data_IF_404928201906
#
_entry.id   IF_404928201906
#
_cell.length_a   1.000
_cell.length_b   1.000
_cell.length_c   1.000
_cell.angle_alpha   90.00
_cell.angle_beta   90.00
_cell.angle_gamma   90.00
#
_symmetry.space_group_name_H-M   'P 1'
#
loop_
_entity.id
_entity.type
_entity.pdbx_description
1 polymer ?
#
# COMPACT_ATOMS: atom_id res chain seq x y z
N UNK A 1 -2.07 -32.43 -21.44
CA UNK A 1 -2.20 -31.05 -22.12
C UNK A 1 -1.76 -30.87 -23.19
N UNK A 2 -2.33 -30.54 -24.38
CA UNK A 2 -1.91 -30.33 -25.76
C UNK A 2 -2.43 -28.93 -26.17
N UNK A 3 -1.80 -28.40 -27.17
CA UNK A 3 -1.68 -27.25 -27.87
C UNK A 3 -3.21 -27.80 -28.84
N UNK A 4 -3.75 -27.02 -29.28
CA UNK A 4 -5.49 -26.98 -29.44
C UNK A 4 -5.04 -27.31 -31.38
N UNK A 5 -4.39 -26.45 -31.69
CA UNK A 5 -3.91 -25.83 -33.15
C UNK A 5 -2.67 -27.44 -33.51
N UNK A 6 -2.16 -28.08 -32.94
CA UNK A 6 -0.92 -29.06 -33.45
C UNK A 6 -1.59 -30.11 -33.64
N UNK A 7 -1.12 -30.15 -35.11
CA UNK A 7 -1.73 -32.23 -35.85
C UNK A 7 -0.63 -33.17 -34.91
N UNK A 8 0.74 -32.32 -33.90
CA UNK A 8 1.37 -33.60 -33.67
C UNK A 8 0.91 -33.82 -31.92
N UNK A 9 -0.04 -34.80 -31.70
CA UNK A 9 -0.30 -34.77 -30.25
C UNK A 9 1.08 -35.43 -29.30
N UNK A 10 1.87 -34.12 -29.27
CA UNK A 10 2.86 -34.05 -28.15
C UNK A 10 2.37 -33.17 -27.17
N UNK A 11 2.55 -34.29 -25.87
CA UNK A 11 1.60 -33.48 -24.53
C UNK A 11 2.78 -31.83 -24.01
N UNK A 12 2.01 -31.36 -24.12
CA UNK A 12 3.21 -30.01 -23.77
C UNK A 12 3.16 -30.37 -22.17
N UNK A 13 2.37 -31.18 -21.16
CA UNK A 13 2.20 -31.51 -19.79
C UNK A 13 1.03 -32.78 -19.13
N UNK A 14 1.83 -33.26 -18.51
CA UNK A 14 1.15 -34.39 -17.85
C UNK A 14 1.21 -34.19 -16.18
N UNK A 15 -0.38 -33.92 -15.45
CA UNK A 15 -0.16 -33.84 -13.81
C UNK A 15 -1.22 -35.22 -13.44
N UNK A 16 -1.42 -35.76 -12.63
CA UNK A 16 -1.42 -36.66 -11.78
C UNK A 16 -3.02 -36.37 -11.37
N UNK A 17 -4.12 -36.92 -11.51
CA UNK A 17 -5.39 -36.77 -11.38
C UNK A 17 -5.21 -37.69 -9.24
N UNK A 18 -5.71 -36.36 -8.33
CA UNK A 18 -5.88 -37.11 -7.06
C UNK A 18 -7.73 -37.31 -6.64
N UNK A 19 -7.69 -38.30 -6.03
CA UNK A 19 -9.39 -38.65 -5.54
C UNK A 19 -9.67 -37.72 -4.34
N UNK A 20 -10.59 -37.60 -4.57
CA UNK A 20 -11.06 -36.41 -3.14
C UNK A 20 -11.57 -37.28 -1.86
N UNK A 21 -11.08 -37.37 -1.44
CA UNK A 21 -11.26 -38.24 0.01
C UNK A 21 -12.64 -38.03 0.72
N UNK A 22 -14.04 -37.12 0.00
CA UNK A 22 -15.11 -37.53 0.45
C UNK A 22 -15.59 -38.27 -0.25
N UNK A 23 -15.37 -38.18 -2.28
CA UNK A 23 -16.23 -38.22 -3.21
C UNK A 23 -15.08 -39.47 -4.31
N UNK A 24 -14.45 -40.65 -3.37
CA UNK A 24 -13.65 -41.70 -4.56
C UNK A 24 -13.76 -41.84 -5.71
N UNK A 25 -15.16 -41.31 -6.40
CA UNK A 25 -15.80 -41.00 -7.74
C UNK A 25 -14.83 -39.70 -8.65
N UNK A 26 -14.83 -39.01 -8.07
CA UNK A 26 -14.52 -37.34 -7.73
C UNK A 26 -12.96 -37.33 -8.10
N UNK A 27 -12.44 -36.87 -8.72
CA UNK A 27 -10.51 -36.74 -9.40
C UNK A 27 -10.50 -35.08 -9.81
N UNK A 28 -9.68 -34.47 -8.89
CA UNK A 28 -9.59 -33.00 -8.85
C UNK A 28 -7.80 -32.89 -9.20
N UNK A 29 -7.39 -32.07 -10.10
CA UNK A 29 -6.05 -32.05 -9.62
C UNK A 29 -5.88 -29.80 -10.12
N UNK A 30 -4.56 -29.55 -9.64
CA UNK A 30 -4.55 -28.15 -9.72
C UNK A 30 -3.53 -28.49 -11.01
N UNK A 31 -4.03 -27.77 -12.45
CA UNK A 31 -3.17 -27.53 -13.44
C UNK A 31 -1.64 -26.18 -13.31
N UNK A 32 -0.74 -26.70 -12.84
CA UNK A 32 0.21 -25.70 -12.95
C UNK A 32 0.16 -24.38 -14.01
N UNK A 33 1.14 -23.46 -14.09
CA UNK A 33 0.86 -21.73 -15.02
C UNK A 33 0.90 -22.61 -16.52
N UNK A 34 0.20 -22.02 -16.90
CA UNK A 34 -0.05 -22.03 -18.54
C UNK A 34 0.42 -21.05 -18.94
N UNK A 35 0.87 -20.96 -20.37
CA UNK A 35 1.66 -19.78 -20.73
C UNK A 35 0.07 -19.53 -21.90
N UNK A 36 0.13 -18.35 -22.16
CA UNK A 36 -1.23 -17.80 -22.58
C UNK A 36 -1.90 -18.40 -24.31
N UNK A 37 -2.89 -19.18 -24.56
CA UNK A 37 -2.84 -19.96 -25.63
C UNK A 37 -4.47 -20.69 -25.36
N UNK A 38 -4.52 -21.53 -26.42
CA UNK A 38 -5.55 -22.64 -26.30
C UNK A 38 -5.20 -23.83 -26.63
N UNK A 39 -5.62 -24.99 -25.51
CA UNK A 39 -5.09 -26.31 -25.21
C UNK A 39 -6.61 -27.35 -25.04
N UNK A 40 -5.84 -28.32 -25.27
CA UNK A 40 -7.20 -29.72 -25.18
C UNK A 40 -6.34 -30.56 -24.14
N UNK A 41 -7.32 -30.69 -22.69
CA UNK A 41 -6.80 -31.69 -21.91
C UNK A 41 -7.44 -32.66 -22.67
N UNK A 42 -6.93 -33.96 -22.28
CA UNK A 42 -7.62 -34.90 -22.58
C UNK A 42 -6.76 -36.06 -21.61
N UNK A 43 -8.27 -36.98 -20.68
CA UNK A 43 -7.92 -38.29 -19.94
C UNK A 43 -7.29 -39.04 -20.29
N UNK A 44 -6.26 -39.99 -19.45
CA UNK A 44 -5.86 -40.64 -19.82
C UNK A 44 -5.53 -41.96 -18.70
N UNK A 45 -6.41 -42.75 -18.01
CA UNK A 45 -6.15 -43.71 -17.28
C UNK A 45 -5.21 -45.03 -17.83
N UNK A 46 -4.41 -45.49 -17.45
CA UNK A 46 -3.42 -46.27 -17.48
C UNK A 46 -4.07 -48.03 -17.79
N UNK A 47 -4.78 -47.96 -17.05
CA UNK A 47 -5.48 -49.25 -16.70
C UNK A 47 -7.02 -49.87 -16.91
N UNK A 48 -7.62 -48.23 -17.73
CA UNK A 48 -9.04 -48.87 -17.89
C UNK A 48 -9.16 -48.34 -19.52
N UNK A 49 -9.59 -49.07 -20.63
CA UNK A 49 -9.99 -49.13 -21.47
C UNK A 49 -11.28 -48.25 -21.77
N UNK A 50 -10.93 -46.63 -21.86
CA UNK A 50 -11.90 -45.87 -22.45
C UNK A 50 -12.27 -46.19 -23.56
N UNK A 51 -13.76 -46.40 -24.17
CA UNK A 51 -14.32 -47.14 -25.17
C UNK A 51 -13.46 -46.03 -26.89
N UNK A 52 -13.79 -45.99 -27.80
CA UNK A 52 -13.62 -46.01 -29.00
C UNK A 52 -13.29 -44.28 -29.00
N UNK A 53 -13.90 -43.51 -27.85
CA UNK A 53 -13.87 -42.05 -27.99
C UNK A 53 -13.15 -41.57 -26.58
N UNK A 54 -11.56 -40.41 -26.96
CA UNK A 54 -11.40 -39.90 -25.87
C UNK A 54 -12.22 -38.84 -25.44
N UNK A 55 -12.04 -38.60 -24.02
CA UNK A 55 -12.26 -37.86 -23.49
C UNK A 55 -11.46 -36.89 -23.16
N UNK A 56 -12.20 -35.57 -24.05
CA UNK A 56 -11.32 -34.31 -23.71
C UNK A 56 -12.37 -33.06 -24.02
N UNK A 57 -11.71 -32.11 -23.16
CA UNK A 57 -12.11 -30.53 -23.25
C UNK A 57 -11.08 -29.59 -23.83
N UNK A 58 -11.50 -28.55 -23.94
CA UNK A 58 -11.09 -27.43 -24.91
C UNK A 58 -10.98 -26.35 -23.05
N UNK A 59 -9.44 -25.55 -22.91
CA UNK A 59 -9.41 -25.03 -21.94
C UNK A 59 -8.70 -23.34 -22.59
N UNK A 60 -8.97 -22.06 -22.74
CA UNK A 60 -8.66 -21.16 -23.10
C UNK A 60 -7.64 -20.46 -21.40
N UNK A 61 -6.91 -20.11 -21.93
CA UNK A 61 -5.79 -19.54 -21.06
C UNK A 61 -5.54 -17.89 -21.78
N UNK A 62 -6.41 -17.40 -20.83
CA UNK A 62 -6.05 -15.54 -21.60
C UNK A 62 -5.27 -14.27 -19.91
N UNK A 63 -4.53 -13.90 -20.93
CA UNK A 63 -3.42 -12.92 -20.36
C UNK A 63 -4.75 -12.19 -19.10
N UNK A 64 -4.29 -12.37 -17.61
CA UNK A 64 -4.77 -11.56 -16.72
C UNK A 64 -4.39 -10.09 -16.67
N UNK A 65 -5.51 -9.48 -17.47
CA UNK A 65 -6.21 -7.45 -17.56
C UNK A 65 -6.08 -7.12 -16.39
N UNK A 66 -5.28 -7.28 -14.93
CA UNK A 66 -5.52 -5.94 -14.06
C UNK A 66 -6.31 -5.03 -14.93
N UNK A 67 -7.38 -4.75 -14.17
CA UNK A 67 -8.37 -3.46 -14.34
C UNK A 67 -7.61 -2.39 -13.82
N UNK A 68 -6.55 -2.54 -13.07
CA UNK A 68 -5.37 -1.14 -12.59
C UNK A 68 -4.73 -0.56 -13.83
N UNK A 69 -4.35 -1.31 -14.18
CA UNK A 69 -3.50 -0.85 -15.43
C UNK A 69 -4.25 -0.50 -17.26
N UNK A 70 -5.86 -0.92 -16.92
CA UNK A 70 -6.75 -0.69 -17.79
C UNK A 70 -7.51 0.77 -17.59
N UNK A 71 -7.22 1.39 -16.92
CA UNK A 71 -7.94 2.61 -16.32
C UNK A 71 -7.04 3.84 -15.87
N UNK A 72 -6.52 4.27 -16.80
CA UNK A 72 -5.49 5.55 -16.56
C UNK A 72 -6.11 6.81 -16.09
N UNK A 73 -7.24 6.96 -16.39
CA UNK A 73 -7.73 8.21 -16.22
C UNK A 73 -9.21 8.02 -14.55
N UNK A 74 -8.47 9.21 -14.47
CA UNK A 74 -9.28 9.50 -12.78
C UNK A 74 -11.05 9.15 -12.60
N UNK A 75 -11.26 8.43 -11.84
CA UNK A 75 -13.03 8.75 -11.91
C UNK A 75 -13.45 10.56 -11.28
N UNK A 76 -14.28 11.28 -12.11
CA UNK A 76 -14.32 12.10 -11.94
C UNK A 76 -15.37 12.14 -11.24
N UNK A 77 -16.48 11.50 -11.38
CA UNK A 77 -17.49 11.16 -10.81
C UNK A 77 -17.53 10.92 -9.20
N UNK A 78 -16.64 9.41 -8.79
CA UNK A 78 -15.97 9.57 -7.81
C UNK A 78 -15.02 10.42 -6.73
N UNK A 79 -14.73 11.77 -7.24
CA UNK A 79 -13.99 12.28 -6.74
C UNK A 79 -15.09 13.46 -6.77
N UNK A 80 -16.30 13.80 -7.37
CA UNK A 80 -17.04 14.91 -7.59
C UNK A 80 -18.06 14.49 -6.07
N UNK A 81 -18.33 13.38 -5.79
CA UNK A 81 -19.06 12.26 -4.44
C UNK A 81 -18.45 12.69 -3.15
N UNK A 82 -17.37 12.36 -3.54
CA UNK A 82 -15.84 12.79 -2.22
C UNK A 82 -16.23 14.19 -1.46
N UNK A 83 -16.20 15.35 -2.78
CA UNK A 83 -15.71 16.53 -2.37
C UNK A 83 -17.17 16.92 -1.71
N UNK A 84 -18.24 16.91 -2.65
CA UNK A 84 -20.09 16.99 -2.00
C UNK A 84 -20.29 15.88 -0.47
N UNK A 85 -19.14 15.16 -0.10
CA UNK A 85 -19.80 14.66 0.82
C UNK A 85 -18.56 15.32 2.26
N UNK A 86 -17.26 15.83 1.68
CA UNK A 86 -16.49 16.59 2.58
C UNK A 86 -16.75 17.78 2.80
N UNK A 87 -17.69 18.40 2.11
CA UNK A 87 -17.45 19.82 1.74
C UNK A 87 -16.44 20.64 1.36
N UNK A 88 -15.59 19.61 0.31
CA UNK A 88 -14.16 19.99 -0.53
C UNK A 88 -14.54 20.21 -1.91
N UNK A 89 -13.80 20.00 -2.26
CA UNK A 89 -13.94 20.81 -4.21
C UNK A 89 -12.73 19.60 -5.29
N UNK A 90 -13.11 19.51 -6.12
CA UNK A 90 -12.25 18.78 -6.92
C UNK A 90 -11.80 19.98 -8.03
N UNK A 91 -10.59 20.27 -8.04
CA UNK A 91 -10.01 20.96 -8.76
C UNK A 91 -9.29 20.12 -10.49
N UNK A 92 -9.45 20.50 -11.56
CA UNK A 92 -8.56 19.90 -12.80
C UNK A 92 -7.29 20.89 -12.67
N UNK A 93 -5.93 20.02 -13.73
CA UNK A 93 -4.78 20.72 -13.27
C UNK A 93 -4.63 22.57 -13.75
N UNK A 94 -5.57 22.44 -14.79
CA UNK A 94 -6.10 24.20 -15.62
C UNK A 94 -6.55 25.00 -14.38
N UNK A 95 -7.21 24.43 -12.84
CA UNK A 95 -7.74 25.30 -12.10
C UNK A 95 -7.33 25.36 -10.63
N UNK A 96 -5.53 25.25 -10.76
CA UNK A 96 -4.90 25.11 -9.80
C UNK A 96 -4.75 26.79 -9.00
N UNK A 97 -4.80 27.96 -10.25
CA UNK A 97 -5.12 28.75 -9.41
C UNK A 97 -5.57 29.53 -8.51
N UNK A 98 -7.51 28.67 -8.79
CA UNK A 98 -8.39 28.74 -8.24
C UNK A 98 -8.23 27.80 -6.66
N UNK A 99 -7.31 26.79 -6.65
CA UNK A 99 -6.93 25.86 -5.37
C UNK A 99 -6.31 26.96 -4.34
N UNK A 100 -5.21 27.59 -5.29
CA UNK A 100 -4.09 28.47 -4.42
C UNK A 100 -5.31 29.58 -3.98
N UNK A 101 -6.33 30.47 -4.39
CA UNK A 101 -7.24 30.88 -4.32
C UNK A 101 -7.41 30.51 -2.53
N UNK A 102 -8.71 29.55 -2.75
CA UNK A 102 -8.93 28.90 -1.67
C UNK A 102 -8.31 28.59 -0.72
N UNK A 103 -6.90 28.30 -0.77
CA UNK A 103 -6.08 28.31 0.60
C UNK A 103 -5.74 29.33 1.00
N UNK A 104 -6.96 30.11 1.90
CA UNK A 104 -6.23 31.28 2.81
C UNK A 104 -4.86 31.17 3.79
N UNK A 105 -3.76 31.58 3.14
CA UNK A 105 -2.98 31.70 3.96
C UNK A 105 -3.20 32.55 5.15
N UNK A 106 -3.68 31.73 6.09
CA UNK A 106 -4.06 32.35 7.41
C UNK A 106 -2.21 32.07 8.07
N UNK A 107 -1.48 32.22 7.94
CA UNK A 107 -0.82 32.92 9.08
C UNK A 107 -0.70 32.29 10.09
N UNK A 108 -0.54 30.67 9.91
CA UNK A 108 -0.52 30.14 11.40
C UNK A 108 0.81 30.45 12.29
N UNK A 109 0.29 31.86 12.98
CA UNK A 109 1.27 31.92 14.18
C UNK A 109 1.19 31.04 15.06
N UNK A 110 2.35 30.19 15.00
CA UNK A 110 2.44 29.80 15.85
C UNK A 110 3.38 30.16 16.92
N UNK A 111 2.77 29.95 18.06
CA UNK A 111 3.30 30.59 19.60
C UNK A 111 3.65 29.66 19.59
N UNK A 112 5.26 29.41 19.22
CA UNK A 112 6.43 28.94 20.14
C UNK A 112 6.77 29.66 21.17
N UNK A 113 6.10 29.24 22.20
CA UNK A 113 6.42 29.26 23.63
C UNK A 113 7.71 29.15 23.89
N UNK A 114 8.93 30.05 24.00
CA UNK A 114 10.23 30.26 23.95
C UNK A 114 10.16 30.14 25.45
N UNK A 115 10.52 29.41 26.42
CA UNK A 115 10.90 29.46 28.09
C UNK A 115 12.22 29.56 27.70
N UNK A 116 12.17 31.12 27.85
CA UNK A 116 13.66 31.51 28.33
C UNK A 116 14.17 31.52 30.13
N UNK A 117 14.83 30.49 30.21
CA UNK A 117 15.13 30.04 31.85
C UNK A 117 15.80 31.42 32.63
N UNK A 118 14.80 32.48 33.70
CA UNK A 118 15.59 33.66 34.60
C UNK A 118 17.05 33.36 34.43
N UNK A 119 17.95 32.00 34.77
CA UNK A 119 19.15 32.08 34.33
C UNK A 119 20.00 32.68 33.11
N UNK A 120 19.36 32.45 32.25
CA UNK A 120 20.02 33.61 31.10
C UNK A 120 19.96 34.70 31.15
N UNK A 121 19.39 35.67 32.13
CA UNK A 121 19.86 36.82 32.29
C UNK A 121 21.14 37.22 33.05
N UNK A 122 21.60 38.05 32.81
CA UNK A 122 23.33 38.51 33.09
C UNK A 122 22.92 39.56 35.05
N UNK A 123 21.70 39.93 34.90
CA UNK A 123 21.45 40.48 36.10
C UNK A 123 21.02 39.29 37.22
N UNK A 124 20.74 38.24 36.85
CA UNK A 124 21.02 36.83 37.70
C UNK A 124 22.15 36.56 37.69
N UNK A 125 22.91 36.88 37.69
CA UNK A 125 24.59 36.76 38.13
C UNK A 125 25.11 38.03 38.89
N UNK A 126 24.72 38.81 38.71
CA UNK A 126 24.84 40.27 39.35
C UNK A 126 23.81 40.12 40.75
N UNK A 127 23.07 39.84 40.74
CA UNK A 127 22.37 39.87 41.83
C UNK A 127 22.59 38.66 43.03
N UNK A 128 23.69 37.30 42.62
CA UNK A 128 24.00 36.72 43.09
C UNK A 128 25.52 37.23 43.50
N UNK A 129 25.95 37.47 42.66
CA UNK A 129 27.59 38.21 43.24
C UNK A 129 27.47 39.14 44.31
N UNK A 130 26.38 40.11 43.96
CA UNK A 130 25.75 41.08 45.11
C UNK A 130 25.48 40.59 46.59
N UNK A 131 24.69 39.35 46.54
CA UNK A 131 24.59 39.12 47.60
C UNK A 131 25.17 38.43 48.33
N UNK A 132 26.12 37.63 47.48
CA UNK A 132 27.96 36.80 47.98
C UNK A 132 28.30 38.05 48.77
N UNK A 133 28.63 39.37 47.51
CA UNK A 133 29.64 40.75 48.05
C UNK A 133 28.95 41.21 49.79
N UNK A 134 27.40 41.26 49.68
CA UNK A 134 27.28 41.94 50.74
C UNK A 134 27.01 40.92 52.09
N UNK A 135 27.13 39.44 51.88
CA UNK A 135 27.57 38.36 52.70
C UNK A 135 28.80 38.56 53.00
N UNK A 136 29.32 38.70 52.16
CA UNK A 136 31.27 38.93 52.92
C UNK A 136 31.53 40.40 53.66
N UNK A 137 31.11 41.21 53.29
CA UNK A 137 31.25 42.31 53.90
C UNK A 137 30.56 42.53 54.77
N UNK A 138 28.96 42.37 54.87
CA UNK A 138 28.95 41.70 56.58
C UNK A 138 29.48 40.94 57.81
N UNK A 139 29.88 39.87 57.27
CA UNK A 139 30.92 38.94 57.66
C UNK A 139 32.26 39.39 58.02
N UNK A 140 33.23 40.39 57.00
CA UNK A 140 34.07 41.13 57.52
C UNK A 140 33.96 42.24 58.19
N UNK A 141 32.89 42.70 58.44
CA UNK A 141 32.47 43.83 59.43
C UNK A 141 32.77 43.09 60.89
N UNK A 142 31.44 42.28 60.72
CA UNK A 142 31.49 41.71 62.21
C UNK A 142 32.54 40.63 62.70
N UNK A 143 33.49 40.33 62.20
CA UNK A 143 34.53 39.88 62.36
C UNK A 143 34.91 38.29 62.48
N UNK A 144 33.99 37.73 61.92
CA UNK A 144 34.10 36.06 61.67
C UNK A 144 34.58 35.94 60.99
N UNK A 145 35.54 34.28 61.20
CA UNK A 145 36.10 33.95 60.26
C UNK A 145 35.47 33.18 58.91
#
# INVERSE_FOLDING_TARGET
VYPLHSEQLVPLMRFPLESVDTEPLLHESIVPDLPVGEYRLRLNIPDFPLGSEAIETELFVTQRKNGETNRLTADRRLLDRFAATTKGAVFLPHELDQLLARLSPESLVTETKADIPLWNHWLMFVMIMAILSVEWLVRKWHGLP
#
